data_IF_613549175540
#
_entry.id   IF_613549175540
#
_cell.length_a   1.000
_cell.length_b   1.000
_cell.length_c   1.000
_cell.angle_alpha   90.00
_cell.angle_beta   90.00
_cell.angle_gamma   90.00
#
_symmetry.space_group_name_H-M   'P 1'
#
loop_
_entity.id
_entity.type
_entity.pdbx_description
1 polymer ?
#
# COMPACT_ATOMS: atom_id res chain seq x y z
N UNK A 1 14.72 -2.48 -6.05
CA UNK A 1 14.16 -1.45 -5.25
C UNK A 1 14.96 -0.39 -6.31
N UNK A 2 14.19 0.72 -6.40
CA UNK A 2 14.96 2.03 -6.90
C UNK A 2 15.12 3.04 -5.92
N UNK A 3 16.54 2.86 -5.51
CA UNK A 3 17.18 3.54 -3.85
C UNK A 3 17.11 4.62 -4.80
N UNK A 4 16.69 5.86 -3.45
CA UNK A 4 16.99 7.11 -3.21
C UNK A 4 16.35 8.49 -4.06
N UNK A 5 14.87 7.89 -4.98
CA UNK A 5 14.09 8.87 -5.03
C UNK A 5 14.18 9.84 -4.67
N UNK A 6 14.15 11.37 -5.04
CA UNK A 6 14.18 12.69 -4.62
C UNK A 6 12.47 13.44 -4.58
N UNK A 7 11.99 14.29 -4.04
CA UNK A 7 11.03 15.34 -4.36
C UNK A 7 11.00 15.49 -5.63
N UNK A 8 11.85 15.63 -6.58
CA UNK A 8 11.70 16.81 -7.49
C UNK A 8 11.78 14.85 -8.79
N UNK A 9 12.21 13.66 -8.52
CA UNK A 9 11.64 12.63 -9.08
C UNK A 9 10.06 12.65 -8.47
N UNK A 10 9.67 12.54 -7.71
CA UNK A 10 8.03 12.43 -7.26
C UNK A 10 7.21 13.48 -8.21
N UNK A 11 7.97 14.92 -8.81
CA UNK A 11 7.12 15.19 -9.77
C UNK A 11 7.22 14.90 -11.35
N UNK A 12 8.68 14.08 -11.64
CA UNK A 12 8.89 13.60 -13.02
C UNK A 12 7.70 12.16 -12.63
N UNK A 13 7.80 11.42 -12.16
CA UNK A 13 6.80 10.31 -11.59
C UNK A 13 5.57 10.67 -11.68
N UNK A 14 5.21 11.60 -11.77
CA UNK A 14 3.29 12.03 -11.26
C UNK A 14 3.22 12.58 -12.84
N UNK A 15 3.43 12.68 -13.47
CA UNK A 15 3.25 13.28 -15.02
C UNK A 15 3.11 11.46 -15.38
N UNK A 16 3.84 10.50 -15.62
CA UNK A 16 3.73 9.46 -15.89
C UNK A 16 2.84 8.53 -15.29
N UNK A 17 2.86 8.48 -13.78
CA UNK A 17 1.54 7.76 -12.78
C UNK A 17 0.28 8.27 -12.50
N UNK A 18 0.22 9.18 -12.76
CA UNK A 18 -1.06 10.08 -12.91
C UNK A 18 -2.13 9.66 -11.94
N UNK A 19 -1.65 9.52 -10.65
CA UNK A 19 -2.48 9.27 -9.59
C UNK A 19 -2.97 10.36 -8.79
N UNK A 20 -4.39 10.24 -8.18
CA UNK A 20 -5.33 11.57 -7.99
C UNK A 20 -4.43 12.52 -7.48
N UNK A 21 -4.91 13.83 -7.52
CA UNK A 21 -4.47 15.43 -7.16
C UNK A 21 -4.36 15.16 -5.55
N UNK A 22 -5.74 14.45 -5.04
CA UNK A 22 -5.75 14.80 -3.64
C UNK A 22 -4.66 13.87 -2.81
N UNK A 23 -4.26 12.94 -3.55
CA UNK A 23 -3.13 12.27 -2.82
C UNK A 23 -1.79 13.26 -3.16
N UNK A 24 -1.66 14.11 -4.38
CA UNK A 24 -0.42 14.71 -4.48
C UNK A 24 -0.82 16.01 -2.80
N UNK A 25 -2.01 16.69 -3.24
CA UNK A 25 -2.44 17.97 -1.88
C UNK A 25 -1.74 17.00 -0.69
N UNK A 26 -2.74 16.28 -0.20
CA UNK A 26 -2.27 15.28 1.13
C UNK A 26 -0.83 15.40 1.69
N UNK A 27 0.19 14.85 0.64
CA UNK A 27 1.50 14.45 0.77
C UNK A 27 2.15 15.83 0.88
N UNK A 28 1.87 16.66 0.07
CA UNK A 28 2.69 17.97 0.16
C UNK A 28 2.49 18.69 1.93
N UNK A 29 1.08 18.53 2.55
CA UNK A 29 0.37 19.21 3.69
C UNK A 29 1.22 18.12 4.59
N UNK A 30 1.29 16.70 4.19
CA UNK A 30 2.00 15.86 5.73
C UNK A 30 3.49 15.86 5.41
N UNK A 31 4.37 16.61 4.73
CA UNK A 31 5.44 16.68 4.08
C UNK A 31 6.44 17.61 3.68
N UNK A 32 5.85 18.83 4.40
CA UNK A 32 5.67 20.24 3.64
C UNK A 32 7.63 21.06 3.44
N UNK A 33 8.52 20.43 4.12
CA UNK A 33 9.92 20.48 4.15
C UNK A 33 10.65 19.28 4.06
N UNK A 34 10.04 18.04 3.87
CA UNK A 34 10.78 16.57 3.29
C UNK A 34 11.78 16.81 1.91
N UNK A 35 13.24 17.05 2.08
CA UNK A 35 13.96 16.81 0.85
C UNK A 35 14.79 15.49 0.58
N UNK A 36 14.55 13.97 1.31
CA UNK A 36 15.19 12.86 1.14
C UNK A 36 14.04 11.99 1.10
N UNK A 37 12.77 12.13 0.94
CA UNK A 37 11.43 11.45 0.79
C UNK A 37 10.85 11.61 0.38
N UNK A 38 10.60 10.70 -0.80
CA UNK A 38 9.81 11.32 -2.10
C UNK A 38 8.38 10.46 -1.81
N UNK A 39 8.03 9.68 -0.99
CA UNK A 39 6.81 9.25 -0.96
C UNK A 39 6.44 8.14 -2.19
N UNK A 40 7.66 7.29 -2.65
CA UNK A 40 7.37 6.63 -3.72
C UNK A 40 8.55 5.41 -3.75
N UNK A 41 7.70 4.37 -3.75
CA UNK A 41 7.98 2.96 -3.61
C UNK A 41 7.97 1.89 -5.06
N UNK A 42 9.29 1.56 -5.51
CA UNK A 42 8.90 0.83 -6.67
C UNK A 42 9.66 -0.52 -6.48
N UNK A 43 8.29 -1.52 -6.39
CA UNK A 43 8.62 -3.13 -6.13
C UNK A 43 8.49 -3.95 -7.54
N UNK A 44 9.48 -4.79 -8.06
CA UNK A 44 9.46 -5.49 -9.42
C UNK A 44 8.77 -6.38 -9.44
N UNK A 45 7.91 -6.56 -10.43
CA UNK A 45 7.27 -7.90 -10.87
C UNK A 45 7.82 -8.51 -11.75
N UNK A 46 8.79 -7.96 -12.56
CA UNK A 46 9.35 -8.55 -13.90
C UNK A 46 9.20 -8.53 -14.77
N UNK A 47 9.81 -8.49 -15.76
CA UNK A 47 9.45 -8.13 -17.08
C UNK A 47 8.82 -6.79 -17.02
N UNK A 48 10.05 -6.16 -16.63
CA UNK A 48 9.58 -4.28 -16.48
C UNK A 48 8.72 -3.54 -15.58
N UNK A 49 7.92 -4.84 -15.23
CA UNK A 49 6.59 -4.09 -14.61
C UNK A 49 7.23 -3.88 -12.97
N UNK A 50 6.58 -3.10 -12.32
CA UNK A 50 6.67 -2.68 -11.55
C UNK A 50 5.13 -2.58 -10.44
N UNK A 51 4.50 -2.91 -9.23
CA UNK A 51 4.44 -2.08 -8.82
C UNK A 51 4.99 -0.93 -7.71
N UNK A 52 3.78 0.14 -7.57
CA UNK A 52 4.30 1.44 -7.18
C UNK A 52 3.48 1.56 -6.23
N UNK A 53 4.14 2.02 -5.04
CA UNK A 53 3.34 2.49 -3.86
C UNK A 53 3.56 4.38 -3.95
N UNK A 54 2.38 4.63 -3.81
CA UNK A 54 3.02 6.25 -3.62
C UNK A 54 1.69 6.38 -2.29
N UNK A 55 2.97 7.16 -1.48
CA UNK A 55 2.48 7.72 0.04
C UNK A 55 1.31 8.77 -0.31
N UNK A 56 0.81 9.05 0.07
CA UNK A 56 -0.92 10.57 0.08
C UNK A 56 -0.58 11.33 1.35
N UNK A 57 0.12 10.89 2.75
CA UNK A 57 0.15 11.09 3.44
C UNK A 57 0.45 10.36 4.40
N UNK A 58 1.30 10.80 5.99
CA UNK A 58 1.77 9.69 6.63
C UNK A 58 1.06 9.42 7.98
N UNK A 59 -0.53 10.08 7.67
CA UNK A 59 -1.56 9.14 8.91
C UNK A 59 -1.31 9.46 9.93
N UNK A 60 -2.17 9.62 10.89
CA UNK A 60 -1.74 8.82 12.69
C UNK A 60 -1.53 8.21 12.72
N UNK A 61 -2.17 6.90 12.60
CA UNK A 61 -1.95 5.26 13.03
C UNK A 61 -1.46 4.44 11.51
N UNK A 62 -1.74 4.73 10.67
CA UNK A 62 -0.70 4.11 9.33
C UNK A 62 -1.07 5.50 8.38
N UNK A 63 -0.31 5.48 7.56
CA UNK A 63 -0.05 5.89 6.08
C UNK A 63 -1.56 5.97 4.91
N UNK A 64 -1.62 6.72 4.33
CA UNK A 64 -2.49 6.61 3.53
C UNK A 64 -1.64 6.56 1.99
N UNK A 65 -2.54 5.76 0.75
CA UNK A 65 -1.06 5.57 -0.42
C UNK A 65 -2.30 5.30 -1.31
N UNK A 66 -1.66 5.26 -2.56
CA UNK A 66 -2.07 4.78 -3.63
C UNK A 66 -1.24 3.70 -4.66
N UNK A 67 -1.68 2.43 -5.16
CA UNK A 67 -0.91 2.12 -5.48
C UNK A 67 -1.57 1.55 -6.88
N UNK A 68 -0.21 1.88 -8.11
CA UNK A 68 -0.20 1.57 -9.13
C UNK A 68 0.81 0.28 -10.17
N UNK A 69 -0.07 0.13 -10.68
CA UNK A 69 0.61 -0.68 -12.05
C UNK A 69 1.67 -0.21 -12.93
N UNK A 70 2.80 -0.49 -13.28
CA UNK A 70 3.43 0.58 -14.06
C UNK A 70 4.68 -0.43 -14.98
N UNK A 71 4.03 -0.29 -16.47
CA UNK A 71 4.55 -1.54 -17.51
C UNK A 71 5.82 -0.99 -18.09
N UNK A 72 6.83 0.14 -17.60
CA UNK A 72 7.89 0.79 -18.55
C UNK A 72 7.30 2.06 -19.26
N UNK A 73 5.81 1.59 -19.83
CA UNK A 73 4.85 2.86 -20.51
C UNK A 73 3.70 3.11 -20.01
N UNK A 74 2.81 2.75 -19.59
CA UNK A 74 1.32 3.21 -18.72
C UNK A 74 1.71 2.72 -17.49
N UNK A 75 0.79 3.66 -17.04
CA UNK A 75 0.39 3.50 -15.34
C UNK A 75 -1.19 3.35 -15.21
N UNK A 76 -1.53 2.49 -14.09
CA UNK A 76 -2.42 2.44 -14.11
C UNK A 76 -2.83 2.27 -12.38
N UNK A 77 -4.13 2.52 -11.75
CA UNK A 77 -4.37 2.48 -10.29
C UNK A 77 -4.75 1.28 -10.04
N UNK A 78 -4.81 0.61 -9.32
CA UNK A 78 -5.08 -0.76 -8.28
C UNK A 78 -6.26 -0.54 -7.69
N UNK A 79 -7.17 -1.42 -7.88
CA UNK A 79 -8.43 -1.15 -6.67
C UNK A 79 -7.80 -2.48 -6.13
N UNK A 80 -7.93 -2.47 -5.07
CA UNK A 80 -7.27 -3.95 -3.72
C UNK A 80 -8.87 -4.32 -3.28
N UNK A 81 -9.08 -5.59 -3.79
CA UNK A 81 -10.25 -6.17 -2.97
C UNK A 81 -9.50 -6.58 -1.48
N UNK A 82 -10.98 -6.11 -0.58
CA UNK A 82 -10.77 -5.68 0.86
C UNK A 82 -10.80 -4.08 1.02
N UNK A 83 -10.65 -3.29 0.14
CA UNK A 83 -10.46 -1.76 0.22
C UNK A 83 -11.07 -0.88 -0.94
N UNK A 84 -12.52 -1.47 -1.19
CA UNK A 84 -13.79 -0.73 -2.25
C UNK A 84 -14.10 0.31 -1.47
N UNK A 85 -14.43 0.78 -2.75
CA UNK A 85 -14.58 2.87 -2.49
C UNK A 85 -13.74 3.33 -2.11
N UNK A 86 -12.18 2.85 -1.75
CA UNK A 86 -11.38 4.07 -1.80
C UNK A 86 -10.32 3.90 -2.84
N UNK A 87 -10.07 4.93 -3.03
CA UNK A 87 -8.63 5.33 -4.18
C UNK A 87 -7.48 4.79 -3.44
N UNK A 88 -7.66 5.67 -1.99
CA UNK A 88 -6.32 5.62 -1.11
C UNK A 88 -6.70 4.72 -0.04
N UNK A 89 -5.93 4.14 -0.01
CA UNK A 89 -5.84 2.53 1.12
C UNK A 89 -4.77 3.29 2.13
N UNK A 90 -5.42 3.44 3.14
CA UNK A 90 -5.53 3.53 4.78
C UNK A 90 -4.71 1.86 5.46
N UNK A 91 -3.27 1.65 5.01
CA UNK A 91 -2.57 0.43 5.78
C UNK A 91 -1.16 0.67 5.94
N UNK A 92 -0.95 -0.34 7.05
CA UNK A 92 0.42 -0.60 6.79
C UNK A 92 1.08 -1.58 5.53
N UNK A 93 1.99 -1.18 4.83
CA UNK A 93 2.60 -2.01 3.65
C UNK A 93 3.50 -2.74 3.59
N UNK A 94 3.89 -3.73 2.99
CA UNK A 94 4.69 -4.88 3.09
C UNK A 94 4.65 -5.47 1.76
N UNK A 95 5.99 -5.92 1.11
CA UNK A 95 6.16 -6.22 0.24
C UNK A 95 7.07 -6.96 -0.29
N UNK A 96 7.01 -8.46 -0.37
CA UNK A 96 7.88 -9.95 -0.52
C UNK A 96 8.13 -9.54 -1.67
N UNK A 97 9.76 -9.03 -2.41
CA UNK A 97 10.18 -9.56 -3.20
C UNK A 97 10.02 -10.67 -3.80
N UNK A 98 10.40 -11.80 -3.48
CA UNK A 98 10.92 -13.35 -3.64
C UNK A 98 9.40 -13.58 -4.07
N UNK A 99 8.24 -13.46 -3.61
CA UNK A 99 6.99 -14.19 -3.69
C UNK A 99 5.97 -13.33 -4.61
N UNK A 100 6.60 -12.08 -4.69
CA UNK A 100 5.71 -11.10 -5.44
C UNK A 100 4.31 -10.73 -4.73
N UNK A 101 4.41 -10.70 -3.51
CA UNK A 101 3.30 -10.27 -2.82
C UNK A 101 3.01 -8.82 -2.33
N UNK A 102 1.99 -8.31 -2.42
CA UNK A 102 1.82 -7.26 -1.55
C UNK A 102 0.91 -7.69 -0.48
N UNK A 103 1.29 -7.33 0.89
CA UNK A 103 0.61 -7.47 2.53
C UNK A 103 0.24 -6.23 2.61
N UNK A 104 -1.10 -5.86 3.26
CA UNK A 104 -1.55 -4.84 3.52
C UNK A 104 -2.15 -5.55 4.91
N UNK A 105 -2.46 -4.50 5.91
CA UNK A 105 -3.15 -4.29 7.57
C UNK A 105 -3.13 -2.94 7.89
N UNK A 106 -4.67 -2.69 7.36
CA UNK A 106 -5.25 -1.87 7.88
C UNK A 106 -5.27 -1.94 9.70
N UNK A 107 -5.62 -1.35 10.49
CA UNK A 107 -5.00 -1.46 11.87
C UNK A 107 -6.44 -0.22 12.09
N UNK A 108 -7.31 -1.18 13.30
CA UNK A 108 -8.75 -0.36 13.90
C UNK A 108 -8.23 0.55 15.10
N UNK A 109 -6.75 0.44 15.62
CA UNK A 109 -6.18 1.32 16.70
C UNK A 109 -5.46 1.36 16.27
N UNK A 110 -4.45 2.28 17.66
CA UNK A 110 -2.98 3.05 17.47
C UNK A 110 -1.63 1.30 17.84
N UNK A 111 -2.22 0.61 18.28
CA UNK A 111 -1.28 -0.86 18.59
C UNK A 111 -1.79 -2.29 17.58
N UNK A 112 -2.63 -1.80 16.78
CA UNK A 112 -2.60 -3.23 15.73
C UNK A 112 -3.17 -4.22 15.92
N UNK A 113 -4.36 -4.16 17.74
CA UNK A 113 -4.55 -5.51 17.75
C UNK A 113 -5.87 -5.85 17.00
N UNK A 114 -6.42 -5.25 16.45
CA UNK A 114 -7.43 -5.32 15.41
C UNK A 114 -7.61 -4.41 14.00
N UNK A 115 -8.46 -5.05 12.94
CA UNK A 115 -8.31 -4.54 11.83
C UNK A 115 -8.70 -5.53 10.15
N UNK A 116 -7.73 -5.28 9.09
CA UNK A 116 -8.02 -5.68 8.52
C UNK A 116 -7.04 -6.26 7.82
N UNK A 117 -5.97 -7.26 7.61
CA UNK A 117 -4.89 -7.75 6.86
C UNK A 117 -5.41 -8.62 5.82
N UNK A 118 -4.99 -7.99 4.39
CA UNK A 118 -5.27 -8.86 2.93
C UNK A 118 -3.76 -9.12 2.52
N UNK A 119 -3.42 -10.10 1.98
CA UNK A 119 -2.00 -10.43 0.86
C UNK A 119 -2.77 -10.68 0.02
N UNK A 120 -2.04 -10.29 -1.17
CA UNK A 120 -2.44 -10.38 -3.00
C UNK A 120 -0.98 -10.77 -3.55
N UNK A 121 -1.35 -12.04 -4.54
CA UNK A 121 -0.06 -12.51 -5.59
C UNK A 121 0.30 -11.73 -6.44
N UNK A 122 0.95 -11.36 -7.25
CA UNK A 122 1.14 -10.83 -8.78
C UNK A 122 1.70 -12.42 -9.27
N UNK A 123 1.81 -13.23 -9.10
CA UNK A 123 1.72 -14.58 -9.51
C UNK A 123 1.31 -14.57 -10.42
N UNK A 124 1.63 -14.80 -12.04
CA UNK A 124 1.05 -15.01 -13.05
C UNK A 124 0.58 -13.74 -13.65
N UNK A 125 0.91 -12.56 -13.47
CA UNK A 125 0.99 -11.19 -13.89
C UNK A 125 -0.55 -10.63 -13.89
N UNK A 126 -1.26 -11.28 -12.82
CA UNK A 126 -2.72 -10.78 -12.27
C UNK A 126 -2.67 -10.64 -11.01
N UNK A 127 -3.35 -9.48 -10.21
CA UNK A 127 -3.08 -9.11 -9.38
C UNK A 127 -4.68 -9.96 -8.04
N UNK A 128 -4.33 -11.19 -7.65
CA UNK A 128 -5.23 -12.16 -6.97
C UNK A 128 -4.99 -11.76 -5.19
N UNK A 129 -6.38 -11.74 -4.38
CA UNK A 129 -6.24 -12.05 -3.35
C UNK A 129 -5.62 -13.49 -2.76
N UNK A 130 -4.76 -13.80 -1.73
CA UNK A 130 -4.15 -14.95 -1.52
C UNK A 130 -4.77 -15.12 0.20
N UNK A 131 -4.83 -14.27 0.41
CA UNK A 131 -5.25 -14.41 2.28
C UNK A 131 -5.93 -13.16 2.64
N UNK A 132 -7.20 -13.00 3.67
CA UNK A 132 -7.66 -12.28 4.10
C UNK A 132 -8.00 -12.19 5.08
N UNK A 133 -7.61 -11.61 6.33
CA UNK A 133 -8.09 -12.04 7.89
C UNK A 133 -8.45 -11.05 8.52
N UNK A 134 -9.64 -10.93 9.70
CA UNK A 134 -9.90 -9.68 10.14
C UNK A 134 -9.86 -10.25 11.72
N UNK A 135 -9.61 -9.69 12.48
CA UNK A 135 -9.95 -9.14 14.08
C UNK A 135 -10.76 -8.26 14.18
N UNK A 136 -11.96 -8.48 15.18
CA UNK A 136 -12.70 -6.94 15.09
C UNK A 136 -12.91 -6.91 16.75
N UNK A 137 -12.49 -7.32 17.22
CA UNK A 137 -12.03 -6.86 18.68
C UNK A 137 -10.69 -6.73 18.85
N UNK A 138 -11.08 -5.52 19.35
CA UNK A 138 -9.49 -4.81 19.27
C UNK A 138 -8.79 -5.42 21.26
N UNK A 139 -9.48 -6.20 22.18
CA UNK A 139 -8.79 -6.52 23.09
C UNK A 139 -7.93 -5.84 24.17
N UNK A 140 -7.20 -6.23 25.10
CA UNK A 140 -6.05 -5.58 25.44
C UNK A 140 -4.74 -6.94 25.24
N UNK A 141 -3.70 -6.50 24.08
CA UNK A 141 -2.76 -7.29 23.67
C UNK A 141 -1.85 -7.12 24.98
N UNK A 142 -1.76 -8.81 24.98
CA UNK A 142 -0.45 -9.74 25.31
C UNK A 142 0.49 -9.31 24.13
N UNK A 143 1.42 -8.53 24.34
CA UNK A 143 2.41 -8.74 23.25
C UNK A 143 2.19 -7.85 21.64
N UNK A 144 2.89 -8.43 20.57
CA UNK A 144 2.88 -7.16 19.32
C UNK A 144 1.70 -7.91 18.64
N UNK A 145 0.83 -7.68 18.17
CA UNK A 145 -0.17 -8.07 17.17
C UNK A 145 0.73 -9.21 15.93
N UNK A 146 -0.11 -10.61 16.08
CA UNK A 146 0.37 -11.58 15.09
C UNK A 146 -0.53 -11.91 14.17
N UNK A 147 -0.61 -11.13 13.09
CA UNK A 147 -1.45 -10.99 12.11
C UNK A 147 -2.30 -12.66 11.56
N UNK A 148 -1.11 -13.40 11.56
CA UNK A 148 -1.20 -14.78 11.16
C UNK A 148 -2.65 -15.46 12.15
N UNK A 149 -2.62 -15.37 13.25
CA UNK A 149 -3.46 -15.67 14.32
C UNK A 149 -4.89 -15.34 14.11
N UNK A 150 -4.77 -13.99 13.32
CA UNK A 150 -6.26 -13.49 13.15
C UNK A 150 -7.23 -14.18 12.22
N UNK A 151 -8.58 -14.59 12.61
CA UNK A 151 -9.95 -15.18 11.57
C UNK A 151 -9.58 -14.97 9.84
N UNK A 152 -9.34 -16.10 9.46
CA UNK A 152 -9.82 -15.55 7.74
C UNK A 152 -11.27 -15.46 7.51
N UNK A 153 -10.62 -14.99 6.73
CA UNK A 153 -12.41 -14.39 5.88
C UNK A 153 -12.36 -14.33 4.33
N UNK A 154 -13.92 -14.12 4.21
CA UNK A 154 -13.83 -13.94 2.62
C UNK A 154 -14.16 -12.73 2.28
N UNK A 155 -13.37 -12.18 1.05
CA UNK A 155 -13.76 -10.29 1.09
C UNK A 155 -15.25 -10.72 -0.43
N UNK A 156 -16.04 -9.75 -0.06
CA UNK A 156 -16.95 -9.70 -0.79
C UNK A 156 -16.69 -9.65 -1.98
N UNK A 157 -17.61 -10.12 -3.27
CA UNK A 157 -16.95 -10.07 -4.85
C UNK A 157 -17.38 -8.69 -4.70
#
# INVERSE_FOLDING_TARGET
MRKNLTPADRALWRDVLRWPESCEQGYQESYPNEERYSGLEFHRLGRGRYLVEVTCDGGGIQPGAVFMLYDGRRARSLKLRGFEGETEVRALAGFNQRRRELSLMSKADAMGTCGLFVRYSFAGGLLRVVEARRQDDCGNPDGTPDTDRWPRVRLKE
#
